data_IF_260925527024
#
_entry.id   IF_260925527024
#
_cell.length_a   1.000
_cell.length_b   1.000
_cell.length_c   1.000
_cell.angle_alpha   90.00
_cell.angle_beta   90.00
_cell.angle_gamma   90.00
#
_symmetry.space_group_name_H-M   'P 1'
#
loop_
_entity.id
_entity.type
_entity.pdbx_description
1 polymer ?
2 polymer ?
3 non-polymer ?
4 non-polymer ?
5 non-polymer ?
6 non-polymer ?
7 water ?
#
# COMPACT_ATOMS: atom_id res chain seq x y z
N UNK A 1 11.77 9.15 -1.01
CA UNK A 1 12.56 7.92 -0.91
C UNK A 1 14.05 8.27 -0.93
N UNK A 2 14.78 7.82 0.10
CA UNK A 2 16.21 7.99 0.24
C UNK A 2 16.91 6.70 -0.18
N UNK A 3 17.90 6.82 -1.08
CA UNK A 3 18.74 5.72 -1.55
C UNK A 3 18.10 4.70 -2.46
N UNK A 4 17.06 5.11 -3.19
CA UNK A 4 16.36 4.24 -4.12
C UNK A 4 16.75 4.54 -5.56
N UNK A 5 15.84 4.28 -6.47
CA UNK A 5 16.05 4.51 -7.89
C UNK A 5 14.73 4.97 -8.49
N UNK A 6 14.78 5.53 -9.70
CA UNK A 6 13.58 5.94 -10.40
C UNK A 6 12.83 4.66 -10.78
N UNK A 7 11.54 4.57 -10.37
CA UNK A 7 10.67 3.44 -10.75
C UNK A 7 10.44 3.65 -12.28
N UNK A 8 10.86 2.73 -13.19
CA UNK A 8 10.56 2.96 -14.63
C UNK A 8 9.07 3.17 -14.85
N UNK A 9 8.70 4.09 -15.74
CA UNK A 9 7.30 4.45 -16.05
C UNK A 9 6.40 3.22 -16.32
N UNK A 10 5.30 3.11 -15.54
CA UNK A 10 4.35 2.01 -15.62
C UNK A 10 4.70 0.79 -14.77
N UNK A 11 5.82 0.83 -14.00
CA UNK A 11 6.24 -0.32 -13.19
C UNK A 11 5.70 -0.31 -11.75
N UNK A 12 5.03 0.80 -11.33
CA UNK A 12 4.35 0.91 -10.03
C UNK A 12 2.95 1.45 -10.43
N UNK A 13 2.16 0.67 -11.22
CA UNK A 13 0.89 1.23 -11.76
C UNK A 13 -0.25 1.48 -10.75
N UNK A 14 -0.06 1.07 -9.52
CA UNK A 14 -1.05 1.25 -8.45
C UNK A 14 -0.69 2.45 -7.58
N UNK A 15 0.44 3.12 -7.87
CA UNK A 15 0.84 4.30 -7.09
C UNK A 15 -0.13 5.44 -7.31
N UNK A 16 -0.59 6.01 -6.20
CA UNK A 16 -1.48 7.18 -6.24
C UNK A 16 -0.68 8.39 -5.74
N UNK A 17 -0.93 9.56 -6.33
CA UNK A 17 -0.43 10.85 -5.86
C UNK A 17 -1.65 11.60 -5.30
N UNK A 18 -1.62 12.00 -4.04
CA UNK A 18 -2.70 12.79 -3.44
C UNK A 18 -2.28 14.28 -3.43
N UNK A 19 -3.19 15.12 -3.89
CA UNK A 19 -3.03 16.57 -4.01
C UNK A 19 -4.10 17.31 -3.22
N UNK A 20 -3.71 18.44 -2.60
CA UNK A 20 -4.63 19.36 -1.92
C UNK A 20 -4.33 20.77 -2.47
N UNK A 21 -5.28 21.36 -3.23
CA UNK A 21 -5.08 22.63 -3.93
C UNK A 21 -3.89 22.56 -4.94
N UNK A 22 -3.69 21.38 -5.55
CA UNK A 22 -2.65 21.14 -6.54
C UNK A 22 -1.27 20.87 -6.00
N UNK A 23 -1.10 21.00 -4.67
CA UNK A 23 0.15 20.77 -3.98
C UNK A 23 0.23 19.31 -3.56
N UNK A 24 1.43 18.73 -3.65
CA UNK A 24 1.74 17.36 -3.23
C UNK A 24 1.39 17.15 -1.75
N UNK A 25 0.57 16.14 -1.44
CA UNK A 25 0.17 15.86 -0.06
C UNK A 25 0.78 14.56 0.44
N UNK A 26 0.47 13.47 -0.26
CA UNK A 26 0.77 12.09 0.14
C UNK A 26 0.73 11.17 -1.04
N UNK A 27 1.05 9.92 -0.76
CA UNK A 27 0.88 8.83 -1.70
C UNK A 27 -0.33 8.03 -1.28
N UNK A 28 -0.62 7.02 -2.08
CA UNK A 28 -1.70 6.08 -1.85
C UNK A 28 -1.52 4.87 -2.73
N UNK A 29 -2.37 3.87 -2.52
CA UNK A 29 -2.38 2.64 -3.34
C UNK A 29 -3.80 2.41 -3.87
N UNK A 30 -3.92 2.25 -5.18
CA UNK A 30 -5.19 1.89 -5.84
C UNK A 30 -5.43 0.37 -5.56
N UNK A 31 -6.60 -0.01 -5.03
CA UNK A 31 -6.82 -1.44 -4.75
C UNK A 31 -7.93 -2.03 -5.65
N UNK A 32 -8.66 -1.17 -6.37
CA UNK A 32 -9.65 -1.49 -7.39
C UNK A 32 -9.90 -0.20 -8.14
N UNK A 33 -10.92 -0.09 -8.98
CA UNK A 33 -11.16 1.12 -9.77
C UNK A 33 -11.71 2.34 -8.99
N UNK A 34 -12.31 2.17 -7.80
CA UNK A 34 -12.87 3.33 -7.08
C UNK A 34 -12.22 3.58 -5.68
N UNK A 35 -11.39 2.64 -5.21
CA UNK A 35 -10.81 2.68 -3.87
C UNK A 35 -9.29 2.78 -3.82
N UNK A 36 -8.83 3.64 -2.92
CA UNK A 36 -7.42 3.95 -2.67
C UNK A 36 -7.20 3.78 -1.18
N UNK A 37 -6.10 3.14 -0.79
CA UNK A 37 -5.75 3.11 0.63
C UNK A 37 -4.51 4.02 0.80
N UNK A 38 -4.57 4.86 1.83
CA UNK A 38 -3.51 5.80 2.19
C UNK A 38 -3.33 5.76 3.74
N UNK A 39 -2.64 6.76 4.32
CA UNK A 39 -2.43 6.89 5.77
C UNK A 39 -3.41 7.93 6.31
N UNK A 40 -3.97 7.67 7.49
CA UNK A 40 -4.87 8.58 8.19
C UNK A 40 -4.17 9.91 8.52
N UNK A 41 -2.85 9.89 8.89
CA UNK A 41 -2.15 11.11 9.28
C UNK A 41 -2.03 12.14 8.16
N UNK A 42 -2.23 11.72 6.89
CA UNK A 42 -2.16 12.60 5.72
C UNK A 42 -3.24 13.68 5.78
N UNK A 43 -4.36 13.39 6.46
CA UNK A 43 -5.55 14.26 6.50
C UNK A 43 -5.70 15.05 7.79
N UNK A 44 -4.72 14.97 8.73
CA UNK A 44 -4.71 15.68 10.02
C UNK A 44 -4.87 17.19 9.91
N UNK A 45 -4.25 17.81 8.89
CA UNK A 45 -4.23 19.26 8.67
C UNK A 45 -5.11 19.72 7.52
N UNK A 46 -6.00 18.84 7.01
CA UNK A 46 -6.93 19.21 5.92
C UNK A 46 -8.13 19.99 6.51
N UNK A 47 -8.53 21.07 5.82
CA UNK A 47 -9.69 21.90 6.12
C UNK A 47 -10.53 22.02 4.84
N UNK A 48 -9.84 22.08 3.68
CA UNK A 48 -10.39 22.17 2.32
C UNK A 48 -10.62 20.76 1.73
N UNK A 49 -11.53 19.97 2.35
CA UNK A 49 -11.88 18.60 1.96
C UNK A 49 -12.33 18.42 0.53
N UNK A 50 -12.93 19.46 -0.06
CA UNK A 50 -13.44 19.44 -1.43
C UNK A 50 -12.37 19.68 -2.50
N UNK A 51 -11.13 19.99 -2.07
CA UNK A 51 -9.97 20.22 -2.94
C UNK A 51 -8.98 19.04 -2.98
N UNK A 52 -9.37 17.85 -2.48
CA UNK A 52 -8.56 16.62 -2.46
C UNK A 52 -8.63 15.92 -3.80
N UNK A 53 -7.49 15.76 -4.48
CA UNK A 53 -7.43 15.06 -5.76
C UNK A 53 -6.50 13.83 -5.68
N UNK A 54 -6.90 12.71 -6.34
CA UNK A 54 -6.06 11.51 -6.48
C UNK A 54 -5.63 11.42 -7.94
N UNK A 55 -4.32 11.27 -8.17
CA UNK A 55 -3.76 11.15 -9.53
C UNK A 55 -3.20 9.74 -9.68
N UNK A 56 -3.69 9.02 -10.72
CA UNK A 56 -3.28 7.67 -11.11
C UNK A 56 -2.53 7.77 -12.42
N UNK A 57 -1.59 6.85 -12.69
CA UNK A 57 -0.81 6.85 -13.92
C UNK A 57 0.25 7.93 -13.95
N UNK A 58 0.50 8.54 -12.79
CA UNK A 58 1.51 9.58 -12.65
C UNK A 58 2.89 8.95 -12.58
N UNK A 59 3.87 9.67 -13.11
CA UNK A 59 5.28 9.29 -13.10
C UNK A 59 6.18 10.52 -12.87
N UNK A 60 6.17 11.45 -13.83
CA UNK A 60 6.97 12.66 -13.83
C UNK A 60 6.06 13.87 -13.56
N UNK A 61 6.30 14.57 -12.44
CA UNK A 61 5.54 15.74 -11.98
C UNK A 61 5.72 17.01 -12.81
N UNK A 62 6.76 17.07 -13.65
CA UNK A 62 7.01 18.28 -14.44
C UNK A 62 6.32 18.24 -15.81
N UNK A 63 5.79 17.04 -16.20
CA UNK A 63 5.18 16.89 -17.52
C UNK A 63 3.86 16.13 -17.49
N UNK A 64 2.93 16.51 -18.36
CA UNK A 64 1.71 15.78 -18.60
C UNK A 64 1.97 14.91 -19.85
N UNK A 65 1.90 13.58 -19.71
CA UNK A 65 2.13 12.73 -20.89
C UNK A 65 0.85 12.06 -21.43
N UNK A 66 -0.30 12.30 -20.78
CA UNK A 66 -1.58 11.73 -21.20
C UNK A 66 -2.00 10.46 -20.49
N UNK A 67 -1.10 9.83 -19.71
CA UNK A 67 -1.41 8.61 -18.96
C UNK A 67 -1.99 8.89 -17.57
N UNK A 68 -1.91 10.17 -17.10
CA UNK A 68 -2.43 10.57 -15.79
C UNK A 68 -3.93 10.61 -15.80
N UNK A 69 -4.54 10.17 -14.71
CA UNK A 69 -5.97 10.22 -14.51
C UNK A 69 -6.20 10.85 -13.13
N UNK A 70 -6.97 11.93 -13.08
CA UNK A 70 -7.30 12.69 -11.87
C UNK A 70 -8.73 12.45 -11.50
N UNK A 71 -8.98 12.31 -10.21
CA UNK A 71 -10.31 12.08 -9.67
C UNK A 71 -10.41 12.78 -8.34
N UNK A 72 -11.59 13.34 -8.06
CA UNK A 72 -11.94 13.99 -6.81
C UNK A 72 -12.11 12.90 -5.78
N UNK A 73 -11.69 13.16 -4.58
CA UNK A 73 -11.83 12.19 -3.49
C UNK A 73 -13.22 12.47 -2.88
N UNK A 74 -14.17 11.54 -3.08
CA UNK A 74 -15.53 11.70 -2.59
C UNK A 74 -15.64 11.44 -1.09
N UNK A 75 -14.80 10.57 -0.54
CA UNK A 75 -14.86 10.18 0.86
C UNK A 75 -13.52 9.74 1.40
N UNK A 76 -13.19 10.12 2.65
CA UNK A 76 -11.98 9.70 3.40
C UNK A 76 -12.48 8.99 4.66
N UNK A 77 -12.20 7.70 4.79
CA UNK A 77 -12.64 6.84 5.91
C UNK A 77 -11.45 6.46 6.78
N UNK A 78 -11.53 6.82 8.04
CA UNK A 78 -10.50 6.61 9.02
C UNK A 78 -11.04 5.78 10.21
N UNK A 79 -10.23 4.87 10.83
CA UNK A 79 -10.73 4.13 11.99
C UNK A 79 -11.01 5.04 13.17
N UNK A 80 -12.02 4.68 13.99
CA UNK A 80 -12.40 5.44 15.19
C UNK A 80 -11.27 5.51 16.20
N UNK A 81 -10.37 4.50 16.15
CA UNK A 81 -9.24 4.29 17.06
C UNK A 81 -8.02 5.14 16.74
N UNK A 82 -7.98 5.74 15.54
CA UNK A 82 -6.90 6.62 15.12
C UNK A 82 -7.08 7.97 15.84
N UNK A 83 -6.00 8.52 16.43
CA UNK A 83 -5.98 9.81 17.11
C UNK A 83 -5.07 10.78 16.33
N UNK A 84 -5.58 11.92 15.79
CA UNK A 84 -4.66 12.87 15.10
C UNK A 84 -3.44 13.25 15.94
N UNK A 85 -2.30 13.34 15.29
CA UNK A 85 -1.02 13.68 15.90
C UNK A 85 -0.29 12.52 16.53
N UNK A 86 -0.86 11.29 16.45
CA UNK A 86 -0.24 10.07 16.98
C UNK A 86 0.06 9.08 15.84
N UNK A 87 0.60 7.89 16.18
CA UNK A 87 1.09 6.86 15.27
C UNK A 87 0.16 5.69 14.97
N UNK A 88 -0.59 5.19 15.99
CA UNK A 88 -1.43 4.00 15.85
C UNK A 88 -2.62 4.12 14.89
N UNK A 89 -3.01 2.99 14.29
CA UNK A 89 -4.15 2.85 13.36
C UNK A 89 -4.07 3.86 12.20
N UNK A 90 -2.86 3.97 11.60
CA UNK A 90 -2.55 4.94 10.55
C UNK A 90 -2.93 4.45 9.15
N UNK A 91 -4.24 4.43 8.88
CA UNK A 91 -4.79 3.95 7.60
C UNK A 91 -6.01 4.79 7.22
N UNK A 92 -6.19 5.05 5.94
CA UNK A 92 -7.36 5.79 5.42
C UNK A 92 -7.83 5.05 4.18
N UNK A 93 -9.14 5.00 3.96
CA UNK A 93 -9.76 4.36 2.79
C UNK A 93 -10.46 5.47 2.04
N UNK A 94 -10.05 5.69 0.79
CA UNK A 94 -10.58 6.77 -0.04
C UNK A 94 -11.47 6.26 -1.15
N UNK A 95 -12.67 6.84 -1.26
CA UNK A 95 -13.58 6.55 -2.36
C UNK A 95 -13.41 7.67 -3.42
N UNK A 96 -13.10 7.30 -4.66
CA UNK A 96 -12.95 8.26 -5.75
C UNK A 96 -14.34 8.62 -6.24
N UNK A 97 -14.55 9.86 -6.71
CA UNK A 97 -15.87 10.32 -7.15
C UNK A 97 -16.41 9.50 -8.36
N UNK A 98 -15.51 9.08 -9.25
CA UNK A 98 -15.77 8.33 -10.47
C UNK A 98 -14.67 7.28 -10.59
N UNK A 99 -14.95 6.05 -11.12
CA UNK A 99 -13.86 5.07 -11.25
C UNK A 99 -12.71 5.55 -12.12
N UNK A 100 -11.50 5.04 -11.87
CA UNK A 100 -10.39 5.26 -12.79
C UNK A 100 -10.58 4.20 -13.89
N UNK A 101 -10.00 4.45 -15.07
CA UNK A 101 -10.02 3.49 -16.19
C UNK A 101 -8.69 2.70 -16.11
N UNK A 102 -8.79 1.36 -16.05
CA UNK A 102 -7.61 0.50 -16.03
C UNK A 102 -6.96 0.49 -17.40
N UNK A 103 -5.64 0.72 -17.41
CA UNK A 103 -4.81 0.83 -18.63
C UNK A 103 -3.48 0.19 -18.24
N UNK A 104 -2.50 0.20 -19.14
CA UNK A 104 -1.15 -0.31 -18.87
C UNK A 104 -0.46 0.47 -17.76
N UNK A 105 -0.91 1.73 -17.53
CA UNK A 105 -0.29 2.64 -16.55
C UNK A 105 -1.09 2.79 -15.26
N UNK A 106 -2.31 2.25 -15.21
CA UNK A 106 -3.23 2.32 -14.08
C UNK A 106 -3.78 0.91 -13.79
N UNK A 107 -3.22 0.25 -12.76
CA UNK A 107 -3.61 -1.11 -12.38
C UNK A 107 -3.70 -1.19 -10.85
N UNK A 108 -4.75 -1.81 -10.24
CA UNK A 108 -4.77 -1.93 -8.79
C UNK A 108 -3.75 -2.92 -8.23
N UNK A 109 -3.41 -2.76 -6.97
CA UNK A 109 -2.55 -3.69 -6.25
C UNK A 109 -3.55 -4.61 -5.52
N UNK A 110 -3.20 -5.92 -5.37
CA UNK A 110 -4.10 -6.86 -4.69
C UNK A 110 -4.12 -6.62 -3.17
N UNK A 111 -5.32 -6.40 -2.63
CA UNK A 111 -5.50 -6.26 -1.20
C UNK A 111 -5.63 -7.76 -0.84
N UNK A 112 -4.69 -8.36 -0.09
CA UNK A 112 -4.76 -9.81 0.15
C UNK A 112 -5.79 -10.16 1.23
N UNK A 113 -6.02 -11.47 1.42
CA UNK A 113 -6.85 -11.95 2.53
C UNK A 113 -5.97 -11.92 3.76
N UNK A 114 -6.57 -11.76 4.95
CA UNK A 114 -5.83 -11.70 6.21
C UNK A 114 -4.92 -12.93 6.46
N UNK A 115 -5.48 -14.17 6.42
CA UNK A 115 -4.72 -15.42 6.67
C UNK A 115 -3.50 -15.51 5.76
N UNK A 116 -3.72 -15.36 4.47
CA UNK A 116 -2.66 -15.38 3.46
C UNK A 116 -1.58 -14.32 3.77
N UNK A 117 -2.00 -13.10 4.17
CA UNK A 117 -1.11 -12.00 4.47
C UNK A 117 -0.28 -12.29 5.75
N UNK A 118 -0.93 -12.81 6.79
CA UNK A 118 -0.29 -13.16 8.06
C UNK A 118 0.64 -14.40 7.98
N UNK A 119 0.15 -15.50 7.35
CA UNK A 119 0.91 -16.75 7.29
C UNK A 119 1.84 -16.87 6.10
N UNK A 120 1.65 -16.08 5.04
CA UNK A 120 2.58 -16.19 3.93
C UNK A 120 3.33 -14.87 3.65
N UNK A 121 2.60 -13.76 3.39
CA UNK A 121 3.23 -12.48 3.00
C UNK A 121 4.12 -11.86 4.05
N UNK A 122 3.84 -12.07 5.33
CA UNK A 122 4.59 -11.51 6.46
C UNK A 122 6.02 -12.05 6.53
N UNK A 123 6.26 -13.19 5.86
CA UNK A 123 7.53 -13.91 5.82
C UNK A 123 8.34 -13.67 4.54
N UNK A 124 7.82 -12.86 3.57
CA UNK A 124 8.62 -12.49 2.40
C UNK A 124 9.52 -11.35 2.93
N UNK A 125 10.86 -11.53 2.87
CA UNK A 125 11.82 -10.58 3.45
C UNK A 125 11.79 -9.19 2.82
N UNK A 126 11.84 -9.11 1.49
CA UNK A 126 11.86 -7.85 0.79
C UNK A 126 10.53 -7.47 0.17
N UNK A 127 10.28 -6.15 0.14
CA UNK A 127 9.10 -5.52 -0.42
C UNK A 127 9.48 -4.16 -0.95
N UNK A 128 8.69 -3.63 -1.88
CA UNK A 128 8.95 -2.34 -2.51
C UNK A 128 8.16 -1.23 -1.86
N UNK A 129 8.81 -0.08 -1.64
CA UNK A 129 8.23 1.14 -1.06
C UNK A 129 8.45 2.23 -2.07
N UNK A 130 7.45 3.10 -2.27
CA UNK A 130 7.53 4.11 -3.33
C UNK A 130 6.83 5.42 -3.02
N UNK A 131 7.26 6.44 -3.74
CA UNK A 131 6.71 7.78 -3.62
C UNK A 131 7.53 8.87 -4.27
N UNK A 132 7.02 10.12 -4.21
CA UNK A 132 7.70 11.30 -4.73
C UNK A 132 8.13 12.15 -3.51
N UNK A 133 8.44 11.50 -2.40
CA UNK A 133 8.95 12.13 -1.19
C UNK A 133 10.37 12.62 -1.34
N UNK A 134 10.95 13.11 -0.23
CA UNK A 134 12.31 13.68 -0.21
C UNK A 134 13.39 12.64 -0.53
N UNK A 135 14.41 13.10 -1.27
CA UNK A 135 15.52 12.25 -1.72
C UNK A 135 16.60 12.16 -0.65
N UNK A 136 16.55 13.08 0.31
CA UNK A 136 17.49 13.20 1.42
C UNK A 136 16.73 13.79 2.57
N UNK A 137 17.27 13.61 3.80
CA UNK A 137 16.76 14.28 5.00
C UNK A 137 17.09 15.79 4.82
N UNK A 138 16.06 16.65 4.98
CA UNK A 138 16.12 18.12 4.80
C UNK A 138 16.48 18.51 3.32
N UNK A 139 16.11 17.63 2.38
CA UNK A 139 16.32 17.83 0.96
C UNK A 139 15.02 17.98 0.18
N UNK A 140 15.15 18.28 -1.10
CA UNK A 140 14.06 18.42 -2.06
C UNK A 140 13.38 17.05 -2.33
N UNK A 141 12.10 17.09 -2.71
CA UNK A 141 11.28 15.95 -3.08
C UNK A 141 11.55 15.58 -4.54
N UNK A 142 11.25 14.33 -4.91
CA UNK A 142 11.45 13.78 -6.26
C UNK A 142 10.44 14.30 -7.30
N UNK A 143 10.91 14.49 -8.55
CA UNK A 143 10.09 14.88 -9.69
C UNK A 143 9.59 13.62 -10.40
N UNK A 144 10.37 12.54 -10.31
CA UNK A 144 9.99 11.24 -10.85
C UNK A 144 9.76 10.26 -9.71
N UNK A 145 8.82 9.33 -9.89
CA UNK A 145 8.50 8.32 -8.90
C UNK A 145 9.73 7.44 -8.58
N UNK A 146 10.02 7.30 -7.27
CA UNK A 146 11.15 6.53 -6.76
C UNK A 146 10.68 5.26 -6.10
N UNK A 147 11.50 4.23 -6.12
CA UNK A 147 11.20 2.95 -5.50
C UNK A 147 12.41 2.44 -4.71
N UNK A 148 12.16 1.77 -3.61
CA UNK A 148 13.19 1.21 -2.76
C UNK A 148 12.74 -0.16 -2.29
N UNK A 149 13.69 -1.12 -2.26
CA UNK A 149 13.50 -2.49 -1.78
C UNK A 149 13.93 -2.51 -0.34
N UNK A 150 13.04 -2.87 0.56
CA UNK A 150 13.35 -2.85 2.01
C UNK A 150 13.12 -4.19 2.68
N UNK A 151 13.96 -4.60 3.67
CA UNK A 151 13.69 -5.89 4.34
C UNK A 151 12.82 -5.68 5.58
N UNK A 152 11.88 -6.61 5.81
CA UNK A 152 10.96 -6.54 6.95
C UNK A 152 11.62 -7.17 8.14
N UNK A 153 11.36 -6.60 9.31
CA UNK A 153 11.92 -7.07 10.55
C UNK A 153 10.85 -7.64 11.44
N UNK A 154 11.23 -8.62 12.30
CA UNK A 154 10.35 -9.16 13.34
C UNK A 154 10.32 -8.01 14.38
N UNK A 155 9.16 -7.71 15.01
CA UNK A 155 9.02 -6.58 15.95
C UNK A 155 10.05 -6.65 17.10
N UNK A 156 10.44 -7.86 17.57
CA UNK A 156 11.49 -8.03 18.58
C UNK A 156 12.84 -7.48 18.08
N UNK A 157 13.28 -7.88 16.85
CA UNK A 157 14.53 -7.41 16.26
C UNK A 157 14.53 -5.91 16.00
N UNK A 158 13.35 -5.33 15.64
CA UNK A 158 13.24 -3.89 15.38
C UNK A 158 13.66 -3.13 16.65
N UNK A 159 13.12 -3.57 17.82
CA UNK A 159 13.37 -3.00 19.15
C UNK A 159 14.84 -3.12 19.64
N UNK A 160 15.44 -4.34 19.50
CA UNK A 160 16.83 -4.57 19.92
C UNK A 160 17.88 -3.95 18.94
N UNK A 161 17.56 -3.90 17.62
CA UNK A 161 18.44 -3.33 16.56
C UNK A 161 18.41 -1.78 16.48
N UNK A 162 17.47 -1.13 17.21
CA UNK A 162 17.34 0.33 17.15
C UNK A 162 18.03 1.07 18.31
N UNK A 163 18.48 2.32 18.04
CA UNK A 163 19.16 3.21 18.97
C UNK A 163 18.17 4.26 19.50
N UNK A 167 12.13 9.90 24.40
CA UNK A 167 10.76 10.09 23.91
C UNK A 167 10.53 9.33 22.59
N UNK A 168 10.65 7.98 22.65
CA UNK A 168 10.47 7.08 21.50
C UNK A 168 9.08 6.39 21.48
N UNK A 169 8.28 6.56 20.39
CA UNK A 169 6.97 5.89 20.34
C UNK A 169 7.10 4.38 20.14
N UNK A 170 6.18 3.62 20.76
CA UNK A 170 6.12 2.16 20.71
C UNK A 170 5.70 1.66 19.32
N UNK A 171 6.03 0.40 19.02
CA UNK A 171 5.61 -0.28 17.80
C UNK A 171 4.52 -1.27 18.23
N UNK A 172 3.28 -1.02 17.77
CA UNK A 172 2.10 -1.81 18.11
C UNK A 172 1.90 -2.96 17.15
N UNK A 173 0.88 -3.81 17.42
CA UNK A 173 0.49 -4.93 16.56
C UNK A 173 -0.10 -4.43 15.23
N UNK A 174 -0.35 -3.11 15.13
CA UNK A 174 -0.92 -2.47 13.94
C UNK A 174 0.17 -1.82 13.08
N UNK A 175 1.45 -2.13 13.40
CA UNK A 175 2.63 -1.61 12.72
C UNK A 175 3.65 -2.71 12.45
N UNK A 176 4.66 -2.39 11.62
CA UNK A 176 5.83 -3.24 11.40
C UNK A 176 6.98 -2.41 10.93
N UNK A 177 8.22 -2.85 11.21
CA UNK A 177 9.42 -2.16 10.76
C UNK A 177 9.94 -2.79 9.50
N UNK A 178 10.47 -1.94 8.64
CA UNK A 178 11.12 -2.34 7.41
C UNK A 178 12.20 -1.30 7.06
N UNK A 179 13.30 -1.77 6.47
CA UNK A 179 14.37 -0.87 6.08
C UNK A 179 15.74 -1.18 6.62
N UNK A 180 16.55 -0.10 6.77
CA UNK A 180 17.96 -0.16 7.15
C UNK A 180 18.29 0.78 8.31
N UNK A 181 19.29 0.41 9.12
CA UNK A 181 19.72 1.21 10.28
C UNK A 181 20.92 2.12 10.01
N UNK A 182 21.59 1.99 8.87
CA UNK A 182 22.81 2.73 8.52
C UNK A 182 22.61 4.15 7.94
N UNK A 183 21.36 4.60 7.85
CA UNK A 183 21.02 5.94 7.33
C UNK A 183 21.17 6.15 5.84
N UNK A 184 21.28 5.06 5.04
CA UNK A 184 21.46 5.15 3.59
C UNK A 184 20.17 5.00 2.75
N UNK A 185 19.15 4.28 3.29
CA UNK A 185 17.94 3.93 2.55
C UNK A 185 16.70 4.01 3.43
N UNK A 186 15.68 4.74 2.97
CA UNK A 186 14.46 4.91 3.75
C UNK A 186 13.30 5.51 2.97
N UNK A 187 12.08 5.38 3.51
CA UNK A 187 10.90 6.08 3.02
C UNK A 187 10.89 7.36 3.88
N UNK A 188 10.38 8.48 3.34
CA UNK A 188 10.31 9.71 4.12
C UNK A 188 8.91 10.25 4.23
N UNK A 189 8.71 11.37 4.96
CA UNK A 189 7.40 11.97 5.23
C UNK A 189 6.57 12.26 3.96
N UNK A 190 7.20 12.67 2.85
CA UNK A 190 6.53 12.92 1.57
C UNK A 190 6.05 11.64 0.87
N UNK A 191 6.50 10.48 1.36
CA UNK A 191 6.12 9.17 0.86
C UNK A 191 4.96 8.60 1.66
N UNK A 192 4.62 9.26 2.80
CA UNK A 192 3.49 8.93 3.68
C UNK A 192 2.26 8.52 2.87
N UNK A 193 1.67 7.40 3.24
CA UNK A 193 0.48 6.87 2.61
C UNK A 193 0.72 5.95 1.44
N UNK A 194 1.95 5.95 0.92
CA UNK A 194 2.32 5.12 -0.23
C UNK A 194 2.36 3.65 0.07
N UNK A 195 2.43 2.81 -1.00
CA UNK A 195 2.49 1.34 -0.79
C UNK A 195 3.81 0.74 -0.35
N UNK A 196 3.70 -0.31 0.46
CA UNK A 196 4.73 -1.25 0.81
C UNK A 196 4.13 -2.49 0.16
N UNK A 197 4.66 -2.85 -1.00
CA UNK A 197 4.16 -3.93 -1.86
C UNK A 197 5.06 -5.17 -1.82
N UNK A 198 4.44 -6.36 -1.61
CA UNK A 198 5.10 -7.68 -1.50
C UNK A 198 4.78 -8.60 -2.69
N UNK A 199 5.81 -9.15 -3.33
CA UNK A 199 5.68 -10.08 -4.46
C UNK A 199 5.58 -11.53 -3.93
N UNK A 200 4.61 -12.31 -4.45
CA UNK A 200 4.45 -13.71 -4.09
C UNK A 200 3.87 -14.44 -5.27
N UNK A 201 4.66 -15.38 -5.81
CA UNK A 201 4.33 -16.24 -6.95
C UNK A 201 3.70 -15.48 -8.12
N UNK A 202 4.43 -14.48 -8.61
CA UNK A 202 4.05 -13.70 -9.78
C UNK A 202 3.02 -12.60 -9.57
N UNK A 203 2.58 -12.37 -8.32
CA UNK A 203 1.58 -11.32 -8.04
C UNK A 203 2.04 -10.43 -6.89
N UNK A 204 1.71 -9.13 -6.98
CA UNK A 204 2.06 -8.15 -5.92
C UNK A 204 0.85 -7.87 -5.03
N UNK A 205 1.09 -7.73 -3.74
CA UNK A 205 0.05 -7.50 -2.73
C UNK A 205 0.38 -6.33 -1.82
N UNK A 206 -0.69 -5.69 -1.26
CA UNK A 206 -0.55 -4.61 -0.28
C UNK A 206 -0.35 -5.18 1.13
N UNK A 207 0.86 -4.97 1.70
CA UNK A 207 1.19 -5.44 3.06
C UNK A 207 1.42 -4.29 4.04
N UNK A 208 1.83 -3.14 3.55
CA UNK A 208 2.11 -2.00 4.40
C UNK A 208 1.76 -0.66 3.80
N UNK A 209 1.67 0.37 4.65
CA UNK A 209 1.44 1.75 4.26
C UNK A 209 2.63 2.55 4.85
N UNK A 210 3.27 3.44 4.07
CA UNK A 210 4.36 4.34 4.56
C UNK A 210 3.71 5.20 5.67
N UNK A 211 4.15 5.00 6.91
CA UNK A 211 3.50 5.64 8.06
C UNK A 211 4.40 6.64 8.81
N UNK A 212 5.44 6.17 9.54
CA UNK A 212 6.32 7.08 10.31
C UNK A 212 7.75 6.53 10.55
N UNK A 213 8.54 7.32 11.25
CA UNK A 213 9.91 7.05 11.64
C UNK A 213 10.40 8.18 12.53
N UNK A 214 11.65 8.06 13.03
CA UNK A 214 12.33 9.02 13.91
C UNK A 214 13.30 9.86 13.05
N UNK A 215 12.76 10.54 12.05
CA UNK A 215 13.57 11.34 11.15
C UNK A 215 13.91 10.56 9.92
N UNK A 216 14.00 11.28 8.78
CA UNK A 216 14.29 10.70 7.46
C UNK A 216 15.69 10.11 7.38
N UNK A 217 15.78 8.78 7.09
CA UNK A 217 17.02 8.00 6.98
C UNK A 217 18.05 8.27 8.15
N UNK A 218 17.54 8.25 9.40
CA UNK A 218 18.30 8.46 10.64
C UNK A 218 19.03 7.16 11.04
N UNK A 219 20.35 7.26 11.39
CA UNK A 219 21.16 6.11 11.84
C UNK A 219 20.58 5.53 13.15
N UNK A 220 20.51 4.20 13.19
CA UNK A 220 19.96 3.43 14.29
C UNK A 220 18.44 3.32 14.27
N UNK A 221 17.79 3.80 13.18
CA UNK A 221 16.33 3.79 13.10
C UNK A 221 15.77 3.24 11.78
N UNK A 222 14.64 2.52 11.90
CA UNK A 222 13.93 1.88 10.80
C UNK A 222 12.62 2.60 10.47
N UNK A 223 12.09 2.32 9.27
CA UNK A 223 10.80 2.84 8.83
C UNK A 223 9.69 2.09 9.52
N UNK A 224 8.59 2.77 9.83
CA UNK A 224 7.44 2.13 10.44
C UNK A 224 6.26 2.20 9.45
N UNK A 225 5.64 1.04 9.19
CA UNK A 225 4.56 0.85 8.24
C UNK A 225 3.34 0.35 8.95
N UNK A 226 2.15 0.79 8.50
CA UNK A 226 0.87 0.31 9.02
C UNK A 226 0.77 -1.18 8.60
N UNK A 227 0.37 -2.05 9.53
CA UNK A 227 0.21 -3.48 9.25
C UNK A 227 -1.19 -3.67 8.68
N UNK A 228 -1.28 -3.61 7.37
CA UNK A 228 -2.48 -3.71 6.56
C UNK A 228 -3.31 -5.00 6.83
N UNK A 229 -2.65 -6.15 7.15
CA UNK A 229 -3.33 -7.45 7.46
C UNK A 229 -4.39 -7.32 8.58
N UNK A 230 -4.19 -6.37 9.50
CA UNK A 230 -5.09 -6.09 10.61
C UNK A 230 -6.36 -5.37 10.20
N UNK A 231 -6.40 -4.85 8.94
CA UNK A 231 -7.50 -4.01 8.46
C UNK A 231 -8.29 -4.57 7.33
N UNK A 232 -7.94 -5.76 6.82
CA UNK A 232 -8.60 -6.40 5.66
C UNK A 232 -10.11 -6.43 5.78
N UNK A 233 -10.62 -6.92 6.94
CA UNK A 233 -12.06 -7.06 7.19
C UNK A 233 -12.75 -5.73 7.29
N UNK A 234 -12.12 -4.78 8.00
CA UNK A 234 -12.57 -3.40 8.18
C UNK A 234 -12.66 -2.74 6.77
N UNK A 235 -11.61 -2.90 5.94
CA UNK A 235 -11.57 -2.36 4.56
C UNK A 235 -12.67 -2.96 3.65
N UNK A 236 -12.81 -4.31 3.68
CA UNK A 236 -13.79 -5.06 2.88
C UNK A 236 -15.22 -4.71 3.22
N UNK A 237 -15.54 -4.55 4.51
CA UNK A 237 -16.88 -4.17 4.95
C UNK A 237 -17.24 -2.77 4.47
N UNK A 238 -16.30 -1.83 4.57
CA UNK A 238 -16.50 -0.46 4.09
C UNK A 238 -16.66 -0.35 2.58
N UNK A 239 -15.90 -1.16 1.79
CA UNK A 239 -16.03 -1.13 0.33
C UNK A 239 -17.41 -1.62 -0.16
N UNK A 240 -18.10 -2.40 0.67
CA UNK A 240 -19.44 -2.92 0.38
C UNK A 240 -20.55 -1.98 0.88
N UNK A 241 -20.19 -0.88 1.57
CA UNK A 241 -21.15 0.08 2.14
C UNK A 241 -21.47 1.24 1.21
N UNK A 242 -22.69 1.79 1.34
CA UNK A 242 -23.19 2.90 0.55
C UNK A 242 -22.51 4.19 0.94
N UNK A 243 -22.10 5.04 -0.04
CA UNK A 243 -21.51 6.34 0.32
C UNK A 243 -22.37 7.15 1.31
N UNK A 244 -21.71 7.97 2.15
CA UNK A 244 -22.40 8.81 3.11
C UNK A 244 -22.13 10.28 2.85
N UNK A 245 -23.13 11.18 3.08
CA UNK A 245 -22.87 12.62 2.89
C UNK A 245 -21.71 13.05 3.79
N UNK A 246 -20.88 13.97 3.29
CA UNK A 246 -19.67 14.43 3.97
C UNK A 246 -18.43 13.72 3.44
N UNK A 247 -17.28 14.42 3.43
CA UNK A 247 -16.04 13.83 2.93
C UNK A 247 -15.40 12.96 3.99
N UNK A 248 -15.19 13.47 5.18
CA UNK A 248 -14.58 12.67 6.22
C UNK A 248 -15.58 11.82 6.97
N UNK A 249 -15.32 10.49 7.05
CA UNK A 249 -16.09 9.54 7.82
C UNK A 249 -15.19 8.80 8.85
N UNK A 250 -15.58 8.79 10.12
CA UNK A 250 -14.88 7.99 11.13
C UNK A 250 -15.70 6.71 11.27
N UNK A 251 -15.06 5.55 11.10
CA UNK A 251 -15.74 4.26 11.11
C UNK A 251 -15.22 3.39 12.24
N UNK A 252 -16.13 2.72 12.98
CA UNK A 252 -15.68 1.88 14.11
C UNK A 252 -14.60 0.89 13.73
N UNK A 253 -13.62 0.74 14.63
CA UNK A 253 -12.56 -0.24 14.50
C UNK A 253 -12.45 -1.00 15.82
N UNK A 254 -12.52 -2.36 15.83
CA UNK A 254 -12.65 -3.30 14.68
C UNK A 254 -14.00 -3.19 13.95
N UNK B 1 -2.84 -27.47 6.82
CA UNK B 1 -2.19 -27.54 5.50
C UNK B 1 -1.77 -26.15 5.02
N UNK B 2 -2.66 -25.14 5.15
CA UNK B 2 -2.45 -23.74 4.70
C UNK B 2 -1.31 -23.02 5.38
N UNK B 3 -1.08 -23.33 6.66
CA UNK B 3 -0.03 -22.74 7.49
C UNK B 3 1.38 -23.02 6.91
N UNK B 4 1.57 -24.18 6.23
CA UNK B 4 2.83 -24.62 5.66
C UNK B 4 2.88 -24.51 4.13
N UNK B 5 3.80 -23.67 3.63
CA UNK B 5 4.05 -23.39 2.22
C UNK B 5 2.77 -22.94 1.44
N UNK B 6 1.86 -22.24 2.17
CA UNK B 6 0.59 -21.68 1.65
C UNK B 6 -0.38 -22.80 1.15
N UNK B 7 -0.20 -24.03 1.67
CA UNK B 7 -0.98 -25.21 1.29
C UNK B 7 -0.78 -25.59 -0.17
N UNK B 8 0.34 -25.14 -0.74
CA UNK B 8 0.67 -25.31 -2.15
C UNK B 8 0.00 -24.31 -3.08
N UNK B 9 -0.91 -23.48 -2.55
CA UNK B 9 -1.68 -22.51 -3.31
C UNK B 9 -0.82 -21.36 -3.85
N UNK B 10 -1.14 -20.86 -5.05
CA UNK B 10 -0.49 -19.72 -5.66
C UNK B 10 -0.97 -18.43 -4.94
N UNK B 11 -2.26 -18.38 -4.55
CA UNK B 11 -2.92 -17.27 -3.87
C UNK B 11 -3.57 -17.68 -2.52
N UNK B 12 -4.88 -17.77 -2.44
CA UNK B 12 -5.56 -18.01 -1.15
C UNK B 12 -5.77 -19.47 -0.86
N UNK B 13 -5.74 -19.82 0.43
CA UNK B 13 -5.85 -21.17 0.97
C UNK B 13 -6.89 -21.23 2.08
N UNK B 14 -7.83 -22.20 1.97
CA UNK B 14 -8.84 -22.49 2.99
C UNK B 14 -8.70 -23.94 3.44
N UNK B 15 -8.62 -24.16 4.77
CA UNK B 15 -8.58 -25.49 5.40
C UNK B 15 -10.00 -25.98 5.60
N UNK B 16 -10.23 -27.29 5.43
CA UNK B 16 -11.55 -27.89 5.63
C UNK B 16 -11.56 -29.02 6.65
N UNK B 17 -12.76 -29.58 6.93
CA UNK B 17 -12.97 -30.68 7.87
C UNK B 17 -12.17 -31.90 7.42
N UNK B 18 -11.01 -32.08 8.05
CA UNK B 18 -10.05 -33.13 7.75
C UNK B 18 -8.80 -32.55 7.11
N UNK B 19 -8.09 -33.35 6.29
CA UNK B 19 -6.90 -32.86 5.56
C UNK B 19 -7.33 -32.45 4.13
N UNK B 20 -8.47 -31.72 4.07
CA UNK B 20 -9.05 -31.15 2.86
C UNK B 20 -8.62 -29.69 2.77
N UNK B 21 -8.25 -29.28 1.56
CA UNK B 21 -7.72 -27.96 1.26
C UNK B 21 -8.27 -27.45 -0.05
N UNK B 22 -8.80 -26.23 -0.05
CA UNK B 22 -9.26 -25.56 -1.26
C UNK B 22 -8.43 -24.30 -1.49
N UNK B 23 -7.81 -24.19 -2.68
CA UNK B 23 -7.10 -22.98 -3.07
C UNK B 23 -8.13 -22.07 -3.69
N UNK B 24 -7.93 -20.77 -3.53
CA UNK B 24 -8.81 -19.77 -4.09
C UNK B 24 -7.98 -18.68 -4.72
N UNK B 25 -8.63 -17.82 -5.50
CA UNK B 25 -8.00 -16.76 -6.26
C UNK B 25 -8.71 -15.45 -5.92
N UNK B 26 -8.00 -14.32 -6.09
CA UNK B 26 -8.54 -12.96 -5.96
C UNK B 26 -9.39 -12.77 -7.21
N UNK B 27 -10.38 -11.90 -7.14
CA UNK B 27 -11.23 -11.46 -8.25
C UNK B 27 -10.34 -11.11 -9.45
N UNK B 28 -10.80 -11.45 -10.66
CA UNK B 28 -10.05 -11.24 -11.91
C UNK B 28 -9.12 -12.40 -12.22
N UNK B 29 -9.24 -13.49 -11.45
CA UNK B 29 -8.45 -14.73 -11.61
C UNK B 29 -9.33 -15.97 -11.48
N UNK B 30 -8.96 -17.05 -12.14
CA UNK B 30 -9.67 -18.31 -11.97
C UNK B 30 -8.66 -19.44 -11.68
N UNK B 31 -9.07 -20.38 -10.85
CA UNK B 31 -8.29 -21.53 -10.44
C UNK B 31 -8.19 -22.55 -11.58
N UNK B 32 -6.97 -23.02 -11.87
CA UNK B 32 -6.74 -24.03 -12.91
C UNK B 32 -7.08 -25.43 -12.37
N UNK B 33 -7.21 -26.44 -13.26
CA UNK B 33 -7.54 -27.83 -12.85
C UNK B 33 -6.52 -28.49 -11.91
N UNK B 34 -5.26 -27.95 -11.84
CA UNK B 34 -4.25 -28.45 -10.87
C UNK B 34 -4.67 -28.12 -9.42
N UNK B 35 -5.67 -27.24 -9.30
CA UNK B 35 -6.27 -26.78 -8.05
C UNK B 35 -5.40 -25.87 -7.22
N UNK B 36 -4.26 -25.40 -7.76
CA UNK B 36 -3.33 -24.53 -7.02
C UNK B 36 -3.04 -23.21 -7.76
N UNK B 37 -3.03 -23.27 -9.10
CA UNK B 37 -2.67 -22.15 -9.97
C UNK B 37 -3.84 -21.26 -10.28
N UNK B 38 -3.56 -19.96 -10.40
CA UNK B 38 -4.49 -18.87 -10.70
C UNK B 38 -4.10 -18.26 -12.06
N UNK B 39 -5.07 -18.13 -12.96
CA UNK B 39 -4.86 -17.51 -14.25
C UNK B 39 -5.76 -16.25 -14.40
N UNK B 40 -5.27 -15.11 -14.95
CA UNK B 40 -6.14 -13.94 -15.10
C UNK B 40 -7.33 -14.16 -16.04
N UNK B 41 -8.47 -13.60 -15.67
CA UNK B 41 -9.71 -13.71 -16.45
C UNK B 41 -10.06 -12.33 -17.06
N UNK B 42 -9.27 -11.29 -16.71
CA UNK B 42 -9.46 -9.90 -17.14
C UNK B 42 -8.16 -9.37 -17.76
N UNK B 43 -8.27 -8.27 -18.51
CA UNK B 43 -7.13 -7.62 -19.16
C UNK B 43 -6.14 -7.02 -18.14
N UNK B 44 -6.68 -6.42 -17.06
CA UNK B 44 -5.84 -5.77 -16.04
C UNK B 44 -6.04 -6.37 -14.65
N UNK B 45 -5.58 -7.64 -14.41
CA UNK B 45 -5.71 -8.21 -13.07
C UNK B 45 -4.86 -7.44 -12.04
N UNK B 46 -5.30 -7.44 -10.76
CA UNK B 46 -4.58 -6.75 -9.71
C UNK B 46 -3.21 -7.38 -9.49
N UNK B 47 -2.25 -6.56 -9.06
CA UNK B 47 -0.90 -7.00 -8.74
C UNK B 47 -0.03 -7.49 -9.87
N UNK B 48 -0.41 -7.22 -11.12
CA UNK B 48 0.38 -7.55 -12.32
C UNK B 48 0.74 -6.26 -13.03
N UNK B 49 1.97 -6.23 -13.58
CA UNK B 49 2.52 -5.08 -14.29
C UNK B 49 2.46 -5.30 -15.79
N UNK B 50 1.47 -4.69 -16.49
CA UNK B 50 1.32 -4.91 -17.94
C UNK B 50 2.57 -4.76 -18.82
N UNK B 51 3.37 -3.69 -18.63
CA UNK B 51 4.57 -3.48 -19.46
C UNK B 51 5.58 -4.64 -19.27
N UNK B 52 5.67 -5.21 -18.04
CA UNK B 52 6.53 -6.37 -17.77
C UNK B 52 5.90 -7.68 -18.30
N UNK B 53 4.56 -7.87 -18.14
CA UNK B 53 3.79 -9.03 -18.62
C UNK B 53 3.83 -9.17 -20.17
N UNK B 54 3.90 -8.03 -20.89
CA UNK B 54 3.97 -7.95 -22.36
C UNK B 54 5.42 -8.10 -22.89
N UNK B 55 6.40 -8.37 -21.99
CA UNK B 55 7.81 -8.57 -22.34
C UNK B 55 8.12 -10.07 -22.41
#
# INVERSE_FOLDING_TARGET
IVGGKVCPKGECPWQVLLLVNGAQLCGGTLINTIWVVSAAHCFDKIKNWRNLIAVLGEHDLSEHDGDEQSRRVAQVIIPSTYVPGTTNHDIALLRLHQPVVLTDHVVPLCLPERTFSERTLAFVRFSLVSGWGQLLDRGATALELMVLNVPRLMTQDCLQQSRKVGDSPNITEYMFCAGYSDGSKDSCKGDSGGPHATHYRGTWYLTGIVSWGQGCATVGHFGVYTRVSQYIEWLQKLMRSEPRPGVLLRAPFP
ICVNENGGCEQYCSDHTGTKRSCRCHEGYSLLADGVSCTPTVEYPCGKIPILEKR
#
